data_IF_813588586642
#
_entry.id   IF_813588586642
#
_cell.length_a   1.000
_cell.length_b   1.000
_cell.length_c   1.000
_cell.angle_alpha   90.00
_cell.angle_beta   90.00
_cell.angle_gamma   90.00
#
_symmetry.space_group_name_H-M   'P 1'
#
loop_
_entity.id
_entity.type
_entity.pdbx_description
1 polymer ?
#
# COMPACT_ATOMS: atom_id res chain seq x y z
N UNK A 1 -10.41 -30.34 19.18
CA UNK A 1 -10.26 -29.42 18.16
C UNK A 1 -8.96 -28.92 18.39
N UNK A 2 -8.26 -29.14 16.87
CA UNK A 2 -6.90 -28.22 16.38
C UNK A 2 -7.53 -27.03 15.57
N UNK A 3 -7.17 -25.94 16.08
CA UNK A 3 -7.35 -24.93 14.61
C UNK A 3 -6.27 -24.91 14.21
N UNK A 4 -6.16 -24.87 12.76
CA UNK A 4 -4.65 -24.42 12.01
C UNK A 4 -4.95 -23.18 11.61
N UNK A 5 -3.92 -22.38 11.50
CA UNK A 5 -3.84 -20.57 10.88
C UNK A 5 -2.75 -21.34 9.22
N UNK A 6 -3.60 -20.26 8.18
CA UNK A 6 -2.64 -20.63 6.99
C UNK A 6 -2.86 -18.91 6.81
N UNK A 7 -1.44 -18.59 5.74
CA UNK A 7 -1.85 -16.97 5.66
C UNK A 7 -1.46 -17.16 4.07
N UNK A 8 -2.61 -16.49 3.78
CA UNK A 8 -2.56 -15.75 1.75
C UNK A 8 -2.38 -14.70 2.19
N UNK A 9 -1.00 -14.24 1.37
CA UNK A 9 -0.61 -13.08 1.58
C UNK A 9 0.39 -12.97 0.61
N UNK A 10 -0.22 -12.45 -0.90
CA UNK A 10 0.75 -12.60 -1.72
C UNK A 10 1.66 -11.37 -1.64
N UNK A 11 3.04 -11.54 -1.93
CA UNK A 11 3.81 -10.92 -2.09
C UNK A 11 4.18 -9.49 -3.36
N UNK A 12 4.39 -8.86 -2.70
CA UNK A 12 4.67 -7.20 -3.44
C UNK A 12 5.94 -7.78 -4.58
N UNK A 13 5.89 -7.50 -5.81
CA UNK A 13 7.03 -7.31 -6.81
C UNK A 13 8.26 -6.49 -6.46
N UNK A 14 8.83 -7.12 -5.96
CA UNK A 14 10.33 -6.38 -5.96
C UNK A 14 10.65 -5.62 -7.37
N UNK A 15 10.56 -4.43 -7.61
CA UNK A 15 12.01 -3.59 -8.60
C UNK A 15 12.36 -4.62 -8.63
N UNK A 16 12.89 -4.46 -9.70
CA UNK A 16 13.32 -3.11 -11.06
C UNK A 16 13.95 -2.28 -10.17
N UNK A 17 14.56 -2.19 -9.30
CA UNK A 17 14.81 -0.84 -8.88
C UNK A 17 14.17 0.47 -9.05
N UNK A 18 12.67 0.74 -9.01
CA UNK A 18 12.25 2.01 -9.52
C UNK A 18 11.94 3.06 -8.86
N UNK A 19 12.34 2.83 -7.62
CA UNK A 19 12.64 3.91 -6.11
C UNK A 19 13.69 4.53 -6.60
N UNK A 20 15.13 3.23 -6.55
CA UNK A 20 16.50 4.22 -6.51
C UNK A 20 16.71 4.64 -7.63
N UNK A 21 16.28 4.03 -8.87
CA UNK A 21 15.65 4.34 -10.34
C UNK A 21 15.41 5.80 -10.55
N UNK A 22 13.81 6.43 -9.56
CA UNK A 22 13.53 7.60 -10.00
C UNK A 22 14.49 8.32 -9.50
N UNK A 23 14.30 8.24 -7.75
CA UNK A 23 15.44 9.26 -6.93
C UNK A 23 16.63 9.18 -7.49
N UNK A 24 17.66 8.20 -7.99
CA UNK A 24 18.94 8.38 -8.73
C UNK A 24 18.79 9.26 -10.16
N UNK A 25 17.65 9.05 -10.92
CA UNK A 25 17.56 9.32 -12.36
C UNK A 25 17.17 11.42 -11.42
N UNK A 26 15.96 11.29 -10.84
CA UNK A 26 15.97 12.95 -10.50
C UNK A 26 17.36 13.71 -10.20
N UNK A 27 18.05 12.68 -8.81
CA UNK A 27 19.39 13.39 -8.36
C UNK A 27 20.24 14.14 -9.42
N UNK A 28 20.30 12.70 -10.15
CA UNK A 28 21.37 12.74 -11.08
C UNK A 28 21.58 13.88 -13.10
N UNK A 29 20.03 13.63 -13.02
CA UNK A 29 19.75 13.93 -14.11
C UNK A 29 18.67 14.82 -14.27
N UNK A 30 17.74 15.11 -13.20
CA UNK A 30 16.60 16.45 -13.21
C UNK A 30 15.64 15.40 -13.59
N UNK A 31 14.24 16.37 -13.17
CA UNK A 31 13.09 16.07 -13.34
C UNK A 31 12.32 16.20 -14.67
N UNK A 32 11.71 15.38 -14.88
CA UNK A 32 10.70 15.36 -16.11
C UNK A 32 9.84 16.63 -16.80
N UNK A 33 9.85 17.60 -15.67
CA UNK A 33 9.13 18.79 -16.01
C UNK A 33 9.39 19.86 -14.86
N UNK A 34 9.81 20.92 -15.30
CA UNK A 34 10.23 22.29 -14.59
C UNK A 34 9.32 22.48 -13.50
N UNK A 35 7.51 22.28 -14.08
CA UNK A 35 7.00 22.91 -12.94
C UNK A 35 6.70 22.36 -11.57
N UNK A 36 7.29 23.22 -10.64
CA UNK A 36 6.92 22.65 -9.40
C UNK A 36 5.36 22.13 -8.84
N UNK A 37 4.57 22.29 -9.70
CA UNK A 37 3.26 21.20 -8.94
C UNK A 37 3.32 20.27 -9.17
N UNK A 38 3.88 20.08 -10.75
CA UNK A 38 4.29 18.40 -11.16
C UNK A 38 5.04 17.59 -10.57
N UNK A 39 6.19 18.19 -10.24
CA UNK A 39 7.79 17.93 -9.39
C UNK A 39 7.06 17.37 -8.04
N UNK A 40 5.96 18.27 -7.11
CA UNK A 40 5.85 18.00 -6.36
C UNK A 40 4.24 16.79 -6.07
N UNK A 41 3.98 16.74 -7.11
CA UNK A 41 2.78 15.27 -7.10
C UNK A 41 3.36 14.20 -7.90
N UNK A 42 4.23 14.10 -8.41
CA UNK A 42 5.14 13.29 -8.97
C UNK A 42 6.20 12.71 -7.95
N UNK A 43 6.45 13.44 -6.85
CA UNK A 43 7.56 12.95 -6.00
C UNK A 43 7.08 12.49 -5.32
N UNK A 44 5.70 12.95 -4.81
CA UNK A 44 4.82 12.70 -3.27
C UNK A 44 4.33 11.08 -3.76
N UNK A 45 3.72 10.74 -5.47
CA UNK A 45 3.35 10.07 -5.32
C UNK A 45 4.03 8.73 -5.49
N UNK A 46 5.18 8.84 -5.92
CA UNK A 46 6.31 8.02 -5.81
C UNK A 46 6.98 7.83 -3.92
N UNK A 47 7.18 8.82 -3.49
CA UNK A 47 7.29 8.83 -1.85
C UNK A 47 6.33 7.59 -1.48
N UNK A 48 5.12 7.45 -1.27
CA UNK A 48 4.15 7.18 -0.97
C UNK A 48 3.78 5.62 -1.45
N UNK A 49 3.94 5.70 -2.53
CA UNK A 49 4.02 4.39 -2.81
C UNK A 49 5.35 3.34 -2.52
N UNK A 50 6.74 4.32 -2.55
CA UNK A 50 7.74 3.46 -1.66
C UNK A 50 7.31 3.34 -0.20
N UNK A 51 6.89 4.28 0.99
CA UNK A 51 6.24 4.22 1.92
C UNK A 51 5.23 2.95 2.18
N UNK A 52 4.59 2.42 1.21
CA UNK A 52 3.33 1.73 1.24
C UNK A 52 3.38 0.82 1.17
N UNK A 53 4.73 0.28 0.35
CA UNK A 53 5.22 -1.30 -0.04
C UNK A 53 5.90 -1.95 1.31
N UNK A 54 6.94 -0.49 1.42
CA UNK A 54 7.90 -0.73 2.82
C UNK A 54 6.74 -1.60 3.95
N UNK A 55 5.61 -0.56 4.11
CA UNK A 55 4.81 -1.02 5.68
C UNK A 55 3.97 -2.19 4.75
N UNK A 56 3.66 -2.77 3.82
CA UNK A 56 3.23 -3.78 3.21
C UNK A 56 4.02 -5.18 3.72
N UNK A 57 5.06 -4.70 3.61
CA UNK A 57 6.19 -6.09 3.59
C UNK A 57 6.41 -6.55 5.02
N UNK A 58 6.69 -4.86 5.64
CA UNK A 58 7.07 -5.14 6.80
C UNK A 58 5.83 -5.57 7.81
N UNK A 59 4.62 -5.15 7.70
CA UNK A 59 3.50 -5.92 8.26
C UNK A 59 3.25 -7.01 7.55
N UNK A 60 3.18 -7.81 6.65
CA UNK A 60 3.10 -9.19 6.38
C UNK A 60 4.17 -9.92 7.16
N UNK A 61 5.56 -9.54 7.12
CA UNK A 61 6.65 -10.19 8.09
C UNK A 61 6.06 -10.49 9.64
N UNK A 62 5.42 -9.02 10.30
CA UNK A 62 5.60 -9.39 11.41
C UNK A 62 3.94 -10.27 11.75
N UNK A 63 3.28 -10.18 10.84
CA UNK A 63 1.84 -11.54 10.33
C UNK A 63 2.26 -12.76 10.47
N UNK A 64 3.05 -13.06 9.46
CA UNK A 64 4.11 -14.33 9.78
C UNK A 64 4.88 -14.55 11.00
N UNK A 65 5.36 -13.76 11.50
CA UNK A 65 5.96 -14.11 12.87
C UNK A 65 5.11 -14.00 13.94
N UNK A 66 3.92 -13.36 13.80
CA UNK A 66 3.12 -13.37 14.90
C UNK A 66 2.68 -14.72 15.29
N UNK A 67 2.45 -15.93 14.08
CA UNK A 67 1.77 -17.09 13.82
C UNK A 67 2.72 -18.42 13.76
N UNK A 68 3.62 -17.66 13.96
CA UNK A 68 5.15 -18.68 13.46
C UNK A 68 5.32 -19.60 15.16
N UNK A 69 4.81 -19.21 15.82
CA UNK A 69 5.73 -19.58 16.91
C UNK A 69 5.15 -20.90 17.64
N UNK A 70 5.65 -22.17 17.72
CA UNK A 70 5.36 -23.28 18.27
C UNK A 70 5.35 -23.60 19.65
N UNK A 71 4.73 -21.69 20.28
CA UNK A 71 4.26 -21.49 21.66
C UNK A 71 3.53 -20.23 21.52
N UNK A 72 2.93 -19.71 22.73
CA UNK A 72 1.97 -18.48 22.69
C UNK A 72 1.92 -17.36 21.74
N UNK A 73 1.08 -16.74 21.13
CA UNK A 73 1.19 -15.86 19.94
C UNK A 73 1.63 -14.54 20.34
N UNK A 74 2.69 -14.48 19.62
CA UNK A 74 3.16 -12.98 20.02
C UNK A 74 2.28 -12.03 19.45
N UNK A 75 1.70 -11.16 20.44
CA UNK A 75 0.53 -10.41 20.25
C UNK A 75 1.04 -8.92 20.40
N UNK A 76 2.92 -8.92 20.60
CA UNK A 76 3.65 -7.86 19.89
C UNK A 76 3.82 -7.52 18.30
N UNK A 77 4.11 -8.87 17.88
CA UNK A 77 3.82 -9.24 16.18
C UNK A 77 3.17 -8.69 15.78
N UNK A 78 1.75 -8.82 16.18
CA UNK A 78 0.71 -9.14 15.76
C UNK A 78 0.38 -7.29 15.53
N UNK A 79 0.53 -6.56 16.72
CA UNK A 79 0.51 -4.91 16.80
C UNK A 79 1.25 -4.35 15.92
N UNK A 80 2.24 -4.82 15.83
CA UNK A 80 3.57 -4.12 14.55
C UNK A 80 2.88 -4.12 13.29
N UNK A 81 2.04 -5.42 12.90
CA UNK A 81 1.33 -6.01 11.60
C UNK A 81 0.82 -4.90 11.45
N UNK A 82 0.00 -4.33 12.67
CA UNK A 82 -1.57 -3.96 12.38
C UNK A 82 -1.21 -2.29 12.05
N UNK A 83 -0.12 -1.77 12.49
CA UNK A 83 0.04 -0.63 12.33
C UNK A 83 0.76 0.07 11.46
N UNK A 84 1.48 -1.48 10.69
CA UNK A 84 2.35 -1.30 9.43
C UNK A 84 1.08 -1.38 8.60
N UNK A 85 -0.06 -2.04 8.65
CA UNK A 85 -0.79 -2.05 7.43
C UNK A 85 -1.73 -1.16 7.35
N UNK A 86 -1.82 -0.29 8.47
CA UNK A 86 -2.57 1.47 8.73
C UNK A 86 -1.86 2.21 8.32
N UNK A 87 -0.59 2.48 8.27
CA UNK A 87 0.74 2.65 7.83
C UNK A 87 0.38 3.03 6.25
N UNK A 88 0.62 1.75 5.54
CA UNK A 88 0.17 1.30 4.52
C UNK A 88 -1.03 1.76 3.58
N UNK A 89 -1.93 1.72 3.43
CA UNK A 89 -3.27 2.32 3.16
C UNK A 89 -3.17 3.56 3.13
N UNK A 90 -3.00 4.08 4.73
CA UNK A 90 -2.97 5.49 4.32
C UNK A 90 -1.64 5.99 3.16
N UNK A 91 -0.73 5.58 3.37
CA UNK A 91 -0.22 6.14 1.92
C UNK A 91 -0.47 5.72 0.72
N UNK A 92 -1.07 4.51 0.83
CA UNK A 92 -1.57 3.93 -0.94
C UNK A 92 -2.53 5.31 -1.30
N UNK A 93 -3.44 5.64 -0.07
CA UNK A 93 -4.84 6.76 -0.26
C UNK A 93 -4.18 7.91 -0.81
N UNK A 94 -2.79 8.18 -0.65
CA UNK A 94 -2.37 9.61 -0.81
C UNK A 94 -1.29 9.50 -1.53
N UNK A 95 -0.87 8.46 -2.29
CA UNK A 95 -0.20 7.75 -3.40
C UNK A 95 -1.29 7.96 -4.89
N UNK A 96 -2.83 7.49 -4.66
CA UNK A 96 -3.80 8.37 -5.32
C UNK A 96 -4.54 8.89 -5.67
N UNK A 97 -4.42 10.01 -4.39
CA UNK A 97 -4.93 11.46 -4.29
C UNK A 97 -3.52 12.03 -5.25
N UNK A 98 -2.47 12.10 -5.10
CA UNK A 98 -1.18 12.58 -5.63
C UNK A 98 -1.52 12.17 -6.79
N UNK A 99 -1.61 11.20 -7.81
CA UNK A 99 -1.40 10.49 -8.90
C UNK A 99 -2.76 11.19 -9.26
N UNK A 100 -4.15 11.22 -8.96
CA UNK A 100 -5.52 11.87 -9.85
C UNK A 100 -4.81 13.16 -10.25
N UNK A 101 -4.30 14.03 -9.25
CA UNK A 101 -3.94 15.00 -9.28
C UNK A 101 -2.95 15.23 -10.23
N UNK A 102 -1.76 14.48 -10.60
CA UNK A 102 -0.93 14.55 -11.88
C UNK A 102 -1.56 14.95 -13.04
N UNK A 103 -2.62 13.52 -12.90
CA UNK A 103 -3.21 12.94 -14.31
C UNK A 103 -3.83 14.21 -15.12
N UNK A 104 -4.60 15.19 -13.90
CA UNK A 104 -5.55 16.61 -14.69
C UNK A 104 -4.83 17.52 -14.56
N UNK A 105 -3.16 17.56 -13.97
CA UNK A 105 -2.81 18.66 -14.17
C UNK A 105 -2.45 19.12 -15.36
N UNK A 106 -2.96 21.05 -15.67
CA UNK A 106 -2.69 21.32 -17.14
C UNK A 106 -1.64 21.58 -16.60
N UNK A 107 -0.39 21.76 -16.69
CA UNK A 107 0.97 21.76 -16.98
C UNK A 107 1.81 21.01 -17.35
N UNK A 108 0.96 19.49 -17.53
CA UNK A 108 1.50 18.37 -17.96
C UNK A 108 2.22 18.74 -19.53
N UNK A 109 3.14 18.29 -19.72
CA UNK A 109 3.01 18.73 -21.85
C UNK A 109 2.12 17.27 -22.02
N UNK A 110 2.55 17.46 -23.35
CA UNK A 110 1.43 16.45 -24.41
C UNK A 110 1.96 15.45 -24.58
N UNK A 111 3.36 14.90 -24.00
CA UNK A 111 4.61 13.92 -23.79
C UNK A 111 4.21 13.06 -23.08
N UNK A 112 4.04 13.24 -21.88
CA UNK A 112 3.98 13.91 -20.34
C UNK A 112 2.52 12.94 -20.44
N UNK A 113 1.66 13.55 -20.66
CA UNK A 113 0.11 13.47 -20.43
C UNK A 113 -0.14 11.83 -21.40
N UNK A 114 0.63 11.78 -22.24
CA UNK A 114 0.40 10.72 -23.20
C UNK A 114 0.56 9.24 -22.36
N UNK A 115 1.75 9.42 -21.72
CA UNK A 115 2.36 8.37 -21.11
C UNK A 115 1.69 7.86 -20.17
N UNK A 116 1.34 9.13 -19.07
CA UNK A 116 0.99 9.06 -17.54
C UNK A 116 -0.82 8.49 -17.85
N UNK A 117 -1.35 9.02 -18.96
CA UNK A 117 -3.03 8.60 -19.50
C UNK A 117 -3.14 8.19 -20.10
N UNK A 118 -2.48 7.44 -21.34
CA UNK A 118 -2.83 5.78 -22.03
C UNK A 118 -3.61 5.25 -21.65
N UNK A 119 -3.36 4.48 -19.88
CA UNK A 119 -3.72 3.76 -19.64
C UNK A 119 -5.06 4.46 -18.41
N UNK A 120 -5.91 3.82 -18.09
CA UNK A 120 -6.65 3.97 -16.52
C UNK A 120 -6.49 2.83 -15.54
N UNK A 121 -5.21 3.32 -14.75
CA UNK A 121 -5.03 2.03 -14.02
C UNK A 121 -6.27 1.90 -12.83
N UNK A 122 -6.14 0.56 -12.39
CA UNK A 122 -7.44 -0.06 -11.34
C UNK A 122 -7.37 0.88 -10.10
N UNK A 123 -5.70 1.04 -9.53
CA UNK A 123 -6.42 1.60 -8.21
C UNK A 123 -6.29 3.11 -8.36
N UNK A 124 -7.08 3.69 -9.34
CA UNK A 124 -7.63 4.90 -9.66
C UNK A 124 -9.22 4.66 -9.75
N UNK A 125 -10.33 3.46 -9.86
CA UNK A 125 -11.10 3.34 -9.84
C UNK A 125 -11.93 4.05 -8.95
N UNK A 126 -13.09 4.30 -9.27
CA UNK A 126 -13.90 4.61 -8.08
C UNK A 126 -14.25 4.08 -7.00
N UNK A 127 -13.99 2.70 -6.99
CA UNK A 127 -14.21 1.54 -6.09
C UNK A 127 -13.17 1.60 -5.13
N UNK A 128 -11.98 1.24 -5.94
CA UNK A 128 -10.30 1.25 -5.21
C UNK A 128 -10.23 2.48 -4.53
N UNK A 129 -10.84 3.29 -4.61
CA UNK A 129 -10.66 4.76 -4.14
C UNK A 129 -11.51 5.21 -2.95
N UNK A 130 -13.00 4.59 -3.48
CA UNK A 130 -14.03 4.75 -1.86
C UNK A 130 -13.39 3.53 -1.01
N UNK A 131 -12.82 2.73 -1.25
CA UNK A 131 -12.55 1.49 -0.44
C UNK A 131 -11.65 2.14 0.64
N UNK A 132 -10.29 2.71 -0.20
CA UNK A 132 -8.72 2.82 0.45
C UNK A 132 -9.07 4.31 1.31
N UNK A 133 -10.34 5.02 0.87
CA UNK A 133 -10.67 5.96 1.42
C UNK A 133 -11.66 5.82 3.00
N UNK A 134 -12.55 4.97 2.80
CA UNK A 134 -13.32 4.35 4.21
C UNK A 134 -12.35 3.80 4.66
N UNK A 135 -11.68 3.05 4.78
CA UNK A 135 -10.46 2.52 5.76
C UNK A 135 -9.61 3.29 6.25
N UNK A 136 -9.37 4.30 5.59
CA UNK A 136 -8.36 5.56 5.73
C UNK A 136 -9.19 6.20 7.25
N UNK A 137 -10.10 6.86 6.95
CA UNK A 137 -11.32 7.12 7.34
C UNK A 137 -11.74 6.85 8.58
N UNK A 138 -11.95 5.69 8.69
CA UNK A 138 -12.24 4.37 9.42
C UNK A 138 -10.98 4.85 11.04
N UNK A 139 -9.79 4.69 10.44
CA UNK A 139 -9.19 4.37 11.18
C UNK A 139 -8.25 5.84 11.86
N UNK A 140 -8.61 6.76 11.05
CA UNK A 140 -8.74 8.15 11.88
C UNK A 140 -9.44 8.69 13.04
N UNK A 141 -10.86 8.19 12.50
CA UNK A 141 -11.99 8.08 13.25
C UNK A 141 -11.68 7.51 14.61
N UNK A 142 -11.15 6.27 14.96
CA UNK A 142 -10.81 5.64 15.66
C UNK A 142 -9.84 6.41 16.56
N UNK A 143 -8.81 7.16 15.90
CA UNK A 143 -7.74 7.88 16.93
C UNK A 143 -7.78 8.86 17.19
N UNK A 144 -9.30 9.66 16.65
CA UNK A 144 -9.89 11.01 17.44
C UNK A 144 -10.62 9.92 18.35
N UNK A 145 -11.61 9.25 17.97
CA UNK A 145 -12.48 9.03 19.63
C UNK A 145 -11.43 8.15 20.69
N UNK A 146 -10.38 7.60 20.64
CA UNK A 146 -9.10 7.43 21.36
C UNK A 146 -9.02 8.93 21.96
N UNK A 147 -8.54 9.61 21.49
CA UNK A 147 -8.26 10.46 22.09
C UNK A 147 -8.76 11.12 23.00
N UNK A 148 -10.33 11.53 22.46
CA UNK A 148 -11.68 12.19 23.18
C UNK A 148 -12.20 11.33 24.18
N UNK A 149 -11.35 10.19 24.60
CA UNK A 149 -11.67 9.32 25.57
C UNK A 149 -12.96 8.57 25.96
N UNK A 150 -13.55 8.78 24.54
CA UNK A 150 -14.81 8.27 24.11
C UNK A 150 -14.78 6.92 23.62
N UNK A 151 -14.17 5.78 23.39
CA UNK A 151 -14.00 4.77 23.74
C UNK A 151 -14.84 3.86 25.15
N UNK A 152 -15.88 3.79 24.94
CA UNK A 152 -16.58 3.06 26.18
C UNK A 152 -16.58 1.41 25.85
N UNK A 153 -15.94 1.10 24.96
CA UNK A 153 -16.44 -0.65 24.85
C UNK A 153 -14.74 -1.35 25.21
N UNK A 154 -14.40 -2.19 25.14
CA UNK A 154 -13.11 -3.24 25.46
C UNK A 154 -12.86 -2.73 23.35
N UNK A 155 -11.35 -2.26 23.37
CA UNK A 155 -10.75 -2.11 22.10
C UNK A 155 -11.61 -3.35 21.26
N UNK A 156 -12.36 -3.34 20.12
CA UNK A 156 -12.28 -4.37 19.77
C UNK A 156 -11.57 -4.78 18.40
N UNK A 157 -10.29 -5.06 18.59
CA UNK A 157 -9.18 -4.76 17.64
C UNK A 157 -9.68 -4.46 16.21
N UNK A 158 -9.20 -3.07 15.79
CA UNK A 158 -10.44 -2.31 15.38
C UNK A 158 -9.44 -2.44 13.47
N UNK A 159 -8.56 -2.71 13.48
CA UNK A 159 -7.76 -3.53 12.06
C UNK A 159 -7.47 -5.06 12.78
N UNK A 160 -7.84 -5.65 12.01
CA UNK A 160 -7.85 -7.16 12.42
C UNK A 160 -7.51 -7.96 10.94
N UNK A 161 -6.30 -8.63 11.01
CA UNK A 161 -5.69 -9.61 10.03
C UNK A 161 -7.36 -10.89 10.79
N UNK A 162 -7.98 -11.28 9.06
CA UNK A 162 -9.17 -12.42 9.48
C UNK A 162 -9.20 -13.04 8.26
N UNK A 163 -10.05 -14.20 8.28
CA UNK A 163 -10.11 -15.10 7.73
C UNK A 163 -11.45 -16.24 7.72
N UNK A 164 -11.52 -16.83 6.29
CA UNK A 164 -12.74 -17.44 6.11
C UNK A 164 -11.92 -19.08 7.18
N UNK A 165 -13.15 -19.82 7.84
CA UNK A 165 -12.66 -20.82 8.42
C UNK A 165 -13.37 -22.18 7.59
N UNK A 166 -12.13 -22.92 7.15
CA UNK A 166 -13.15 -24.06 6.27
C UNK A 166 -12.37 -25.24 6.99
N UNK A 167 -13.43 -26.16 6.72
CA UNK A 167 -13.12 -27.63 7.37
C UNK A 167 -11.78 -28.39 6.34
N UNK A 168 -11.19 -29.10 7.24
CA UNK A 168 -10.18 -29.62 6.40
C UNK A 168 -10.70 -31.15 5.81
N UNK A 169 -9.94 -31.03 4.35
CA UNK A 169 -10.81 -31.70 3.50
C UNK A 169 -10.31 -33.31 3.18
N UNK A 170 -9.51 -33.65 4.58
CA UNK A 170 -9.01 -35.37 4.99
C UNK A 170 -10.28 -35.90 5.68
N UNK A 171 -10.73 -37.28 4.94
CA UNK A 171 -11.71 -38.26 5.92
C UNK A 171 -11.40 -38.78 7.04
N UNK A 172 -9.34 -38.99 7.45
CA UNK A 172 -9.07 -39.83 8.41
C UNK A 172 -8.88 -38.72 9.50
N UNK A 173 -9.27 -37.65 9.72
CA UNK A 173 -8.45 -36.83 10.60
C UNK A 173 -9.96 -35.95 11.48
N UNK A 174 -10.29 -36.25 12.57
CA UNK A 174 -11.47 -35.85 13.70
C UNK A 174 -11.84 -34.14 13.13
N UNK A 175 -12.23 -33.63 12.68
CA UNK A 175 -13.29 -31.92 12.89
C UNK A 175 -11.81 -31.12 13.27
N UNK A 176 -11.00 -31.59 12.48
CA UNK A 176 -10.15 -29.94 12.41
C UNK A 176 -10.53 -29.32 11.01
N UNK A 177 -10.17 -28.00 11.06
CA UNK A 177 -10.51 -26.90 10.89
C UNK A 177 -9.10 -25.94 10.77
N UNK A 178 -9.49 -24.99 9.11
CA UNK A 178 -8.37 -24.26 8.66
C UNK A 178 -8.46 -22.96 8.85
N UNK A 179 -8.01 -21.68 9.37
CA UNK A 179 -8.15 -20.50 9.48
C UNK A 179 -7.77 -20.02 8.43
N UNK A 180 -7.90 -19.66 7.00
CA UNK A 180 -7.06 -18.88 6.08
C UNK A 180 -7.10 -17.11 6.08
N UNK A 181 -6.04 -16.57 6.77
CA UNK A 181 -5.63 -15.05 6.69
C UNK A 181 -5.59 -14.40 5.59
N UNK A 182 -6.43 -14.09 4.75
CA UNK A 182 -6.21 -13.58 3.73
C UNK A 182 -6.73 -11.71 3.69
N UNK A 183 -7.50 -11.31 4.68
CA UNK A 183 -7.89 -9.99 4.56
C UNK A 183 -7.73 -9.10 5.87
N UNK A 184 -7.64 -7.52 5.76
CA UNK A 184 -8.15 -7.16 6.68
C UNK A 184 -9.61 -6.75 7.08
N UNK A 185 -9.84 -6.65 7.89
CA UNK A 185 -10.75 -6.24 8.50
C UNK A 185 -10.90 -4.67 9.54
N UNK A 186 -11.42 -3.62 8.90
CA UNK A 186 -11.21 -2.16 9.50
C UNK A 186 -12.32 -1.61 9.76
N UNK A 187 -13.34 -1.66 10.57
CA UNK A 187 -14.31 -1.65 11.51
C UNK A 187 -15.39 -2.54 10.36
N UNK A 188 -15.88 -1.75 9.86
CA UNK A 188 -17.16 -2.75 8.72
C UNK A 188 -16.58 -2.89 7.62
N UNK A 189 -15.49 -2.39 7.31
CA UNK A 189 -14.96 -2.32 5.72
C UNK A 189 -13.71 -3.36 6.18
N UNK A 190 -13.49 -4.52 4.85
CA UNK A 190 -12.49 -5.89 4.39
C UNK A 190 -11.98 -5.52 3.07
N UNK A 191 -10.79 -5.05 3.01
CA UNK A 191 -9.75 -5.13 2.10
C UNK A 191 -9.07 -6.86 2.26
N UNK A 192 -8.95 -7.15 1.18
CA UNK A 192 -7.65 -8.07 0.77
C UNK A 192 -6.65 -7.92 0.97
N UNK A 193 -5.76 -8.93 1.22
CA UNK A 193 -4.41 -8.43 0.78
C UNK A 193 -3.82 -8.93 -0.61
N UNK A 194 -4.68 -9.60 -0.94
CA UNK A 194 -4.55 -9.69 -2.69
C UNK A 194 -5.02 -8.97 -3.68
N UNK A 195 -5.76 -7.78 -3.31
CA UNK A 195 -6.39 -6.30 -3.84
C UNK A 195 -4.86 -5.35 -3.00
N UNK A 196 -4.13 -5.30 -2.11
CA UNK A 196 -3.58 -4.63 -1.75
C UNK A 196 -2.75 -4.53 -2.51
N UNK A 197 -1.75 -5.93 -2.73
CA UNK A 197 -0.88 -6.47 -3.49
C UNK A 197 -1.37 -5.93 -5.07
N UNK A 198 -2.02 -5.80 -5.93
CA UNK A 198 -2.33 -6.05 -7.11
C UNK A 198 -2.61 -3.91 -7.13
N UNK A 199 -2.94 -3.49 -6.19
CA UNK A 199 -2.93 -2.03 -6.54
C UNK A 199 -1.46 -1.79 -6.61
N UNK A 200 -0.84 -1.98 -5.18
CA UNK A 200 0.66 -2.01 -4.74
C UNK A 200 1.31 -1.85 -6.04
N UNK A 201 1.23 -3.34 -6.97
CA UNK A 201 2.13 -3.89 -7.78
C UNK A 201 1.83 -2.70 -9.51
N UNK A 202 0.50 -2.55 -9.29
CA UNK A 202 0.31 -0.90 -10.53
C UNK A 202 0.54 0.42 -10.37
N UNK A 203 0.84 0.42 -8.93
CA UNK A 203 1.35 2.43 -9.10
C UNK A 203 2.88 1.77 -8.73
N UNK A 204 3.50 0.39 -8.39
CA UNK A 204 4.85 0.36 -9.21
C UNK A 204 5.30 0.37 -10.24
N UNK A 205 4.19 -0.05 -11.07
CA UNK A 205 4.18 -0.16 -13.10
C UNK A 205 4.44 1.72 -13.01
N UNK A 206 3.48 2.17 -12.72
CA UNK A 206 3.48 3.84 -12.95
C UNK A 206 4.91 4.79 -12.28
N UNK A 207 5.52 4.56 -11.15
CA UNK A 207 6.66 4.61 -10.50
C UNK A 207 7.34 4.33 -11.84
N UNK A 208 7.72 3.30 -12.61
CA UNK A 208 8.36 3.19 -14.05
C UNK A 208 8.25 4.15 -14.86
N UNK A 209 6.65 4.41 -15.20
CA UNK A 209 6.53 5.44 -16.17
C UNK A 209 6.94 6.78 -15.79
N UNK A 210 6.92 7.04 -14.95
CA UNK A 210 7.06 8.46 -14.39
C UNK A 210 8.63 8.54 -14.51
N UNK A 211 9.58 7.16 -14.17
CA UNK A 211 11.15 7.35 -14.38
C UNK A 211 11.60 7.45 -15.59
N UNK A 212 10.79 6.79 -16.74
CA UNK A 212 10.88 6.69 -18.08
C UNK A 212 10.53 8.10 -18.39
N UNK A 213 10.00 8.95 -18.12
CA UNK A 213 10.08 10.33 -18.79
C UNK A 213 11.33 11.42 -18.45
N UNK A 214 11.75 10.71 -17.12
CA UNK A 214 13.39 11.81 -16.89
C UNK A 214 14.53 12.08 -17.94
N UNK A 215 14.77 12.81 -18.19
CA UNK A 215 15.72 12.82 -19.20
C UNK A 215 17.02 11.79 -19.78
N UNK A 216 17.40 11.57 -20.48
CA UNK A 216 18.43 10.54 -20.55
C UNK A 216 19.62 10.80 -20.33
N UNK A 217 20.05 12.07 -20.62
CA UNK A 217 21.50 13.05 -20.23
C UNK A 217 21.14 14.05 -19.26
N UNK A 218 21.87 14.37 -18.88
CA UNK A 218 22.15 15.31 -17.49
C UNK A 218 22.60 16.67 -18.67
N UNK A 219 21.40 17.55 -18.77
CA UNK A 219 21.45 18.71 -19.44
C UNK A 219 22.19 19.83 -18.68
N UNK A 220 23.60 19.98 -18.51
CA UNK A 220 24.32 21.04 -17.80
C UNK A 220 24.21 22.46 -18.83
N UNK A 221 23.13 23.03 -18.82
CA UNK A 221 22.69 24.07 -19.17
C UNK A 221 23.02 25.32 -18.67
N UNK A 222 23.54 25.28 -17.32
CA UNK A 222 24.26 26.28 -16.40
C UNK A 222 25.63 25.90 -16.25
N UNK A 223 26.30 26.26 -16.57
CA UNK A 223 27.83 26.04 -16.57
C UNK A 223 28.38 26.92 -15.11
N UNK A 224 29.90 26.86 -15.11
CA UNK A 224 29.91 26.77 -13.60
C UNK A 224 29.99 28.50 -13.62
N UNK A 225 29.74 28.70 -12.27
CA UNK A 225 29.51 30.04 -11.84
C UNK A 225 30.78 30.28 -10.44
#
# INVERSE_FOLDING_TARGET
>A
MTKTIELDIPDVPAPTNPFLGYWGAQLVIGHFSESSKIITLSSTFVRCVFSAREDYLAATKHLCTAFQSTREMHLSELYRSIARFESCISSMYLAERAFVRLRRCDELSAESAAVINQEKPAFIAPTVTGKLKAARDTMEHIEELLAKGKLTEDLPYMVQPTGEEHPRTDPAQLADTVVVIDRLRIGEHVVRFAELAEWLGEMIVYVEKLRSLMPTRYTSTRGPH
#
